data_IF_492019653523
#
_entry.id   IF_492019653523
#
_cell.length_a   1.000
_cell.length_b   1.000
_cell.length_c   1.000
_cell.angle_alpha   90.00
_cell.angle_beta   90.00
_cell.angle_gamma   90.00
#
_symmetry.space_group_name_H-M   'P 1'
#
loop_
_entity.id
_entity.type
_entity.pdbx_description
1 polymer ?
#
# COMPACT_ATOMS: atom_id res chain seq x y z
N UNK A 1 14.26 20.69 -12.95
CA UNK A 1 13.31 19.86 -11.93
C UNK A 1 13.67 18.39 -12.40
N UNK A 2 14.86 17.99 -12.06
CA UNK A 2 15.37 16.81 -12.74
C UNK A 2 15.12 15.58 -12.08
N UNK A 3 13.91 15.37 -11.79
CA UNK A 3 13.21 14.11 -10.84
C UNK A 3 12.02 13.73 -11.35
N UNK A 4 12.16 11.95 -12.15
CA UNK A 4 10.51 11.80 -12.50
C UNK A 4 9.78 11.38 -11.35
N UNK A 5 8.80 11.35 -11.49
CA UNK A 5 7.73 11.32 -10.28
C UNK A 5 8.16 10.29 -9.61
N UNK A 6 8.65 9.05 -9.99
CA UNK A 6 8.65 7.53 -9.49
C UNK A 6 10.43 7.85 -8.83
N UNK A 7 10.94 8.75 -9.29
CA UNK A 7 12.38 8.83 -8.37
C UNK A 7 12.09 9.57 -6.79
N UNK A 8 10.63 10.42 -7.18
CA UNK A 8 10.41 11.35 -5.72
C UNK A 8 9.50 10.39 -5.03
N UNK A 9 8.71 9.44 -5.43
CA UNK A 9 7.94 8.46 -4.68
C UNK A 9 9.62 7.64 -3.99
N UNK A 10 10.42 6.90 -4.42
CA UNK A 10 11.28 6.15 -3.81
C UNK A 10 12.12 7.16 -2.89
N UNK A 11 12.50 8.45 -3.00
CA UNK A 11 13.17 9.39 -2.18
C UNK A 11 12.35 9.75 -1.07
N UNK A 12 10.96 8.54 -0.70
CA UNK A 12 10.02 9.52 0.53
C UNK A 12 9.12 9.68 0.63
N UNK A 13 8.83 10.71 -0.71
CA UNK A 13 7.64 10.91 -0.99
C UNK A 13 6.36 10.22 -1.00
N UNK A 14 5.39 10.69 0.22
CA UNK A 14 4.15 9.57 0.15
C UNK A 14 3.48 10.21 -0.66
N UNK A 15 3.23 9.72 -2.10
CA UNK A 15 2.15 10.21 -3.12
C UNK A 15 0.76 9.51 -2.65
N UNK A 16 -0.03 10.14 -1.85
CA UNK A 16 -1.67 9.77 -1.02
C UNK A 16 -2.29 9.68 -2.69
N UNK A 17 -2.26 8.65 -3.48
CA UNK A 17 -3.35 8.92 -4.41
C UNK A 17 -5.20 8.93 -4.13
N UNK A 18 -5.57 10.24 -4.50
CA UNK A 18 -6.63 10.86 -4.32
C UNK A 18 -7.33 9.82 -5.26
N UNK A 19 -8.28 9.37 -4.29
CA UNK A 19 -9.46 7.99 -4.68
C UNK A 19 -9.24 7.23 -5.60
N UNK A 20 -8.67 6.10 -5.39
CA UNK A 20 -8.79 4.63 -6.83
C UNK A 20 -9.68 4.75 -6.71
N UNK A 21 -10.26 4.73 -8.08
CA UNK A 21 -11.55 4.10 -8.48
C UNK A 21 -11.71 2.74 -8.22
N UNK A 22 -12.30 2.04 -7.23
CA UNK A 22 -12.25 0.62 -6.85
C UNK A 22 -12.51 -0.42 -8.48
N UNK A 23 -11.20 -0.78 -8.53
CA UNK A 23 -10.73 -1.53 -9.43
C UNK A 23 -11.57 -2.94 -9.00
N UNK A 24 -12.88 -3.21 -9.69
CA UNK A 24 -13.53 -4.03 -9.70
C UNK A 24 -12.66 -5.86 -9.26
N UNK A 25 -12.42 -6.65 -8.84
CA UNK A 25 -11.81 -7.28 -7.61
C UNK A 25 -10.37 -7.08 -7.17
N UNK A 26 -9.84 -6.39 -7.31
CA UNK A 26 -8.65 -6.20 -6.36
C UNK A 26 -8.77 -5.10 -5.01
N UNK A 27 -8.96 -6.25 -3.80
CA UNK A 27 -8.77 -5.59 -2.45
C UNK A 27 -7.53 -4.58 -2.64
N UNK A 28 -7.65 -3.65 -1.78
CA UNK A 28 -6.97 -2.41 -1.17
C UNK A 28 -5.50 -3.52 -0.46
N UNK A 29 -5.96 -4.62 0.18
CA UNK A 29 -4.69 -5.73 0.88
C UNK A 29 -4.06 -5.97 -0.22
N UNK A 30 -4.56 -6.66 -0.79
CA UNK A 30 -3.77 -7.04 -2.49
C UNK A 30 -2.83 -6.04 -2.95
N UNK A 31 -3.29 -4.94 -3.16
CA UNK A 31 -3.09 -3.59 -3.92
C UNK A 31 -1.73 -3.68 -3.37
N UNK A 32 -1.50 -3.02 -1.92
CA UNK A 32 -0.76 -2.99 -0.95
C UNK A 32 0.33 -4.05 -0.64
N UNK A 33 0.10 -5.23 -1.34
CA UNK A 33 1.29 -5.96 -1.11
C UNK A 33 1.82 -6.01 -2.31
N UNK A 34 1.52 -5.92 -3.47
CA UNK A 34 2.07 -5.53 -5.00
C UNK A 34 2.87 -4.62 -4.64
N UNK A 35 2.28 -3.58 -3.88
CA UNK A 35 3.18 -2.20 -3.74
C UNK A 35 4.17 -2.09 -2.85
N UNK A 36 4.06 -3.36 -1.58
CA UNK A 36 5.06 -3.27 -0.87
C UNK A 36 6.57 -4.27 -1.32
N UNK A 37 5.83 -5.21 -2.49
CA UNK A 37 6.65 -5.89 -2.96
C UNK A 37 7.59 -5.09 -4.13
N UNK A 38 7.44 -4.30 -4.86
CA UNK A 38 7.94 -3.17 -5.71
C UNK A 38 8.65 -2.52 -5.14
N UNK A 39 8.15 -1.98 -3.64
CA UNK A 39 9.51 -1.12 -2.83
C UNK A 39 10.38 -2.28 -2.27
N UNK A 40 10.38 -3.31 -1.67
CA UNK A 40 10.64 -3.93 -0.80
C UNK A 40 11.97 -5.23 -1.39
N UNK A 41 11.61 -5.44 -2.80
CA UNK A 41 12.01 -5.85 -3.59
C UNK A 41 11.74 -7.61 -3.77
N UNK A 42 11.14 -8.07 -2.27
CA UNK A 42 10.49 -9.17 -2.09
C UNK A 42 9.12 -9.50 -1.76
N UNK A 43 8.31 -10.31 -1.97
CA UNK A 43 7.08 -10.41 -1.88
C UNK A 43 6.70 -10.99 -0.31
N UNK A 44 6.07 -10.19 0.62
CA UNK A 44 5.74 -10.44 2.20
C UNK A 44 5.29 -11.55 2.60
N UNK A 45 5.15 -12.50 3.23
CA UNK A 45 4.56 -13.76 3.92
C UNK A 45 3.17 -13.21 4.07
N UNK A 46 2.17 -13.96 3.43
CA UNK A 46 0.49 -14.12 3.75
C UNK A 46 0.72 -13.42 5.22
N UNK A 47 0.95 -14.20 5.98
CA UNK A 47 0.45 -14.60 7.59
C UNK A 47 1.22 -13.37 8.14
N UNK A 48 2.53 -13.03 7.43
CA UNK A 48 3.03 -11.52 8.13
C UNK A 48 2.77 -9.93 7.65
N UNK A 49 2.17 -10.19 6.01
CA UNK A 49 1.26 -9.21 5.59
C UNK A 49 0.01 -8.85 6.38
N UNK A 50 -0.67 -9.95 6.86
CA UNK A 50 -2.13 -9.31 7.16
C UNK A 50 -2.11 -8.48 8.83
N UNK A 51 -0.90 -8.68 9.01
CA UNK A 51 -0.50 -8.80 10.55
C UNK A 51 -0.01 -6.93 10.49
N UNK A 52 1.00 -7.19 9.07
CA UNK A 52 1.43 -5.48 9.25
C UNK A 52 0.55 -5.02 8.54
N UNK A 53 -0.23 -4.52 7.57
CA UNK A 53 -1.49 -3.82 7.23
C UNK A 53 -2.51 -3.60 8.38
N UNK A 54 -3.00 -4.59 9.47
CA UNK A 54 -3.69 -4.52 10.56
C UNK A 54 -3.06 -3.94 11.36
N UNK A 55 -2.04 -3.87 11.63
CA UNK A 55 -1.28 -2.89 12.74
C UNK A 55 -1.17 -1.75 12.10
N UNK A 56 -0.44 -1.04 11.17
CA UNK A 56 -0.26 -0.14 10.34
C UNK A 56 -2.11 0.83 10.43
N UNK A 57 -3.01 0.16 9.91
CA UNK A 57 -4.45 0.61 10.15
C UNK A 57 -5.10 1.23 11.31
N UNK A 58 -4.46 0.03 12.61
CA UNK A 58 -4.48 0.61 13.44
C UNK A 58 -3.72 1.74 14.39
N UNK A 59 -2.71 2.11 13.99
CA UNK A 59 -1.82 3.17 14.18
C UNK A 59 -2.35 4.68 13.53
N UNK A 60 -3.16 4.41 11.90
CA UNK A 60 -3.45 5.52 11.65
C UNK A 60 -4.96 5.59 11.77
N UNK A 61 -6.09 4.95 13.06
CA UNK A 61 -7.37 5.32 13.04
C UNK A 61 -8.26 4.87 12.23
N UNK A 62 -7.82 3.63 11.60
CA UNK A 62 -8.30 3.10 10.10
C UNK A 62 -9.16 2.43 10.01
N UNK A 63 -10.39 2.07 9.90
CA UNK A 63 -11.31 0.78 9.98
C UNK A 63 -10.92 -0.26 8.79
N UNK A 64 -10.57 -1.39 9.67
CA UNK A 64 -10.49 -2.60 9.28
C UNK A 64 -10.64 -3.32 8.28
N UNK A 65 -12.26 -2.84 8.36
CA UNK A 65 -13.05 -2.91 6.62
C UNK A 65 -12.40 -2.31 5.52
N UNK A 66 -11.48 -1.29 5.51
CA UNK A 66 -11.06 -0.84 4.90
C UNK A 66 -10.15 -1.43 3.63
N UNK A 67 -9.30 -2.50 4.41
CA UNK A 67 -8.24 -3.75 3.90
C UNK A 67 -9.00 -4.72 2.67
N UNK A 68 -10.29 -4.71 3.03
CA UNK A 68 -11.58 -5.36 2.18
C UNK A 68 -12.25 -4.82 0.87
N UNK A 69 -12.05 -3.68 1.06
CA UNK A 69 -12.23 -2.58 -0.33
C UNK A 69 -11.36 -2.55 -1.11
#
# INVERSE_FOLDING_TARGET
LDMTVDERARAGVFLAMQYPVEVPGVSVSNFLRTSATAVRGEAPKLRTWVKEVKEAMQRLQMDPAFAER
#
